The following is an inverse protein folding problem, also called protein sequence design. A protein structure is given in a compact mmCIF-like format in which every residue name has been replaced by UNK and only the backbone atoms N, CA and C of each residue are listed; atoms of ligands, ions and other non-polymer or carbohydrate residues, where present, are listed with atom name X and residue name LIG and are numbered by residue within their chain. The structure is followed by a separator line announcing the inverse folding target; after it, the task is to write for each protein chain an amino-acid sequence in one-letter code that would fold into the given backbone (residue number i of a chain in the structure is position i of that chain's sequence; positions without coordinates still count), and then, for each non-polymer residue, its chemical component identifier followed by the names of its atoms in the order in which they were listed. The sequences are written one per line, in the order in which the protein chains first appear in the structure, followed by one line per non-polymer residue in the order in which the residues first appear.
data_IF_972030989225
#
_entry.id   IF_972030989225
#
_cell.length_a   1.000
_cell.length_b   1.000
_cell.length_c   1.000
_cell.angle_alpha   90.00
_cell.angle_beta   90.00
_cell.angle_gamma   90.00
#
_symmetry.space_group_name_H-M   'P 1'
#
loop_
_entity.id
_entity.type
_entity.pdbx_description
1 polymer ?
#
# COMPACT_ATOMS: atom_id res chain seq x y z
N UNK A 1 34.20 62.55 4.38
CA UNK A 1 32.49 62.80 4.31
C UNK A 1 32.71 61.77 3.39
N UNK A 2 32.38 60.06 3.53
CA UNK A 2 32.16 58.98 2.35
C UNK A 2 30.34 58.92 3.17
N UNK A 3 29.70 59.04 1.71
CA UNK A 3 28.21 58.78 2.09
C UNK A 3 27.80 57.37 1.96
N UNK A 4 28.23 56.32 3.39
CA UNK A 4 27.67 54.89 2.64
C UNK A 4 26.10 55.06 2.86
N UNK A 5 26.25 54.44 1.50
CA UNK A 5 24.57 54.04 0.71
C UNK A 5 24.24 52.52 1.18
N UNK A 6 23.31 51.99 2.08
CA UNK A 6 23.04 51.12 2.35
C UNK A 6 21.76 50.42 1.53
N UNK A 7 22.33 49.45 1.12
CA UNK A 7 21.36 48.88 -0.46
C UNK A 7 20.81 47.94 0.55
N UNK A 8 19.39 48.23 0.61
CA UNK A 8 18.51 47.09 1.28
C UNK A 8 18.04 46.19 0.40
N UNK A 9 18.60 45.15 0.63
CA UNK A 9 18.15 43.63 -0.28
C UNK A 9 16.66 42.95 0.02
N UNK A 10 15.70 43.76 -0.43
CA UNK A 10 13.98 43.38 -0.06
C UNK A 10 14.03 41.58 -0.81
N UNK A 11 14.28 40.45 0.21
CA UNK A 11 14.41 39.22 0.10
C UNK A 11 12.89 39.08 0.15
N UNK A 12 12.27 39.08 -1.03
CA UNK A 12 10.81 38.61 -0.96
C UNK A 12 10.72 36.86 -1.24
N UNK A 13 10.13 36.42 -0.19
CA UNK A 13 10.33 35.14 -0.39
C UNK A 13 8.73 34.86 -0.80
N UNK A 14 8.74 34.72 -1.82
CA UNK A 14 7.28 34.12 -2.62
C UNK A 14 7.13 32.79 -1.46
N UNK A 15 6.59 32.85 -0.81
CA UNK A 15 5.34 31.79 -0.26
C UNK A 15 4.49 31.52 -1.15
N UNK A 16 4.72 30.39 -2.17
CA UNK A 16 3.67 29.60 -2.70
C UNK A 16 3.26 28.63 -1.76
N UNK A 17 1.61 29.31 -1.65
CA UNK A 17 0.96 28.42 -1.13
C UNK A 17 1.30 26.88 -1.65
N UNK A 18 1.70 26.10 -1.15
CA UNK A 18 1.72 24.48 -0.80
C UNK A 18 0.07 24.41 -0.94
N UNK A 19 -0.50 24.49 -2.10
CA UNK A 19 -2.16 23.68 -2.06
C UNK A 19 -1.78 22.23 -1.91
N UNK A 20 -2.29 21.87 -0.60
CA UNK A 20 -2.55 20.73 -0.19
C UNK A 20 -3.85 20.82 -0.40
N UNK A 21 -3.65 19.52 -1.52
CA UNK A 21 -5.12 19.95 -2.29
C UNK A 21 -5.92 18.51 -1.12
N UNK A 22 -6.64 18.73 -0.41
CA UNK A 22 -8.01 17.89 -0.06
C UNK A 22 -8.55 17.23 -1.04
N UNK A 23 -8.18 16.16 -1.63
CA UNK A 23 -8.57 14.94 -3.23
C UNK A 23 -9.80 14.52 -2.28
N UNK A 24 -11.31 15.49 -2.51
CA UNK A 24 -11.89 14.75 -2.19
C UNK A 24 -12.78 13.97 -3.68
N UNK A 25 -12.64 12.57 -3.59
CA UNK A 25 -12.94 11.66 -4.78
C UNK A 25 -12.97 11.02 -4.83
N UNK A 26 -13.52 9.96 -5.70
CA UNK A 26 -13.43 8.57 -5.70
C UNK A 26 -12.29 7.86 -6.23
N UNK A 27 -11.56 7.42 -5.75
CA UNK A 27 -10.58 6.71 -6.20
C UNK A 27 -10.56 5.16 -6.58
N UNK A 28 -10.40 4.12 -7.07
CA UNK A 28 -9.93 2.81 -7.73
C UNK A 28 -8.92 2.45 -7.69
N UNK A 29 -8.01 1.38 -7.30
CA UNK A 29 -7.20 0.77 -7.12
C UNK A 29 -7.12 -0.63 -8.26
N UNK A 30 -6.38 -1.02 -8.73
CA UNK A 30 -6.51 -2.02 -9.77
C UNK A 30 -4.95 -2.54 -9.68
N UNK A 31 -4.87 -3.86 -8.57
CA UNK A 31 -3.54 -4.35 -8.40
C UNK A 31 -3.02 -5.93 -9.28
N UNK A 32 -1.95 -5.62 -9.76
CA UNK A 32 -1.44 -7.38 -10.23
C UNK A 32 -0.11 -7.77 -9.41
N UNK A 33 -0.02 -8.52 -8.09
CA UNK A 33 1.10 -8.44 -7.27
C UNK A 33 1.88 -9.99 -7.49
N UNK A 34 2.85 -10.03 -7.51
CA UNK A 34 3.93 -11.39 -7.67
C UNK A 34 4.62 -11.39 -6.26
N UNK A 35 4.71 -12.36 -5.27
CA UNK A 35 4.76 -12.71 -4.32
C UNK A 35 6.99 -12.65 -4.91
N UNK A 36 7.62 -11.78 -3.95
CA UNK A 36 8.97 -11.80 -3.90
C UNK A 36 9.89 -13.29 -3.12
N UNK A 37 9.89 -12.55 -1.65
CA UNK A 37 10.37 -13.44 -0.61
C UNK A 37 9.03 -14.05 -0.08
N UNK A 38 9.21 -14.91 0.67
CA UNK A 38 8.09 -15.19 1.13
C UNK A 38 8.30 -16.68 2.26
N UNK A 39 8.29 -16.70 3.67
CA UNK A 39 8.97 -17.03 4.45
C UNK A 39 7.27 -17.90 5.38
N UNK A 40 6.99 -18.79 5.76
CA UNK A 40 6.12 -19.70 6.47
C UNK A 40 6.82 -20.29 7.91
N UNK A 41 6.46 -19.81 9.37
CA UNK A 41 7.02 -19.82 10.53
C UNK A 41 5.70 -20.94 11.40
N UNK A 42 6.09 -21.89 11.64
CA UNK A 42 5.09 -22.23 12.36
C UNK A 42 5.19 -22.36 13.90
N UNK A 43 4.20 -21.41 14.35
CA UNK A 43 4.60 -21.03 15.85
C UNK A 43 3.82 -22.16 16.68
N UNK A 44 4.17 -23.10 18.27
CA UNK A 44 3.63 -23.56 19.09
C UNK A 44 2.67 -22.83 20.30
N UNK A 45 1.68 -22.64 19.48
CA UNK A 45 0.63 -22.10 20.89
C UNK A 45 -0.16 -23.29 21.64
N UNK A 46 0.10 -23.74 22.94
CA UNK A 46 -0.44 -24.72 23.62
C UNK A 46 -0.05 -25.89 23.35
N UNK A 47 -0.44 -26.89 23.80
CA UNK A 47 -0.70 -28.20 23.56
C UNK A 47 -1.68 -28.77 21.54
N UNK A 48 -1.14 -29.16 20.90
CA UNK A 48 -1.45 -29.43 19.51
C UNK A 48 -2.30 -28.28 18.86
N UNK A 49 -1.84 -27.00 19.33
CA UNK A 49 -2.32 -25.45 18.24
C UNK A 49 -1.23 -25.03 17.28
N UNK A 50 -1.23 -25.01 16.38
CA UNK A 50 -0.25 -24.58 15.10
C UNK A 50 -0.31 -23.85 14.71
N UNK A 51 -0.22 -21.94 14.83
CA UNK A 51 -0.62 -21.48 14.07
C UNK A 51 0.28 -21.35 12.98
N UNK A 52 0.19 -20.72 11.76
CA UNK A 52 0.70 -20.42 10.64
C UNK A 52 0.87 -18.91 11.02
N UNK A 53 2.45 -18.77 10.94
CA UNK A 53 2.42 -17.53 10.44
C UNK A 53 3.35 -17.30 8.89
N UNK A 54 3.06 -16.37 8.04
CA UNK A 54 3.44 -16.21 7.15
C UNK A 54 4.32 -14.25 7.06
N UNK A 55 5.07 -14.40 6.41
CA UNK A 55 5.92 -12.91 6.26
C UNK A 55 6.39 -12.97 5.26
N UNK A 56 6.50 -11.70 4.06
CA UNK A 56 6.87 -11.88 2.81
C UNK A 56 7.21 -10.34 2.55
N UNK A 57 7.36 -10.68 1.15
CA UNK A 57 7.53 -9.44 0.10
C UNK A 57 6.91 -9.41 -1.20
N UNK A 58 5.73 -8.33 -1.96
CA UNK A 58 4.93 -8.71 -2.89
C UNK A 58 6.02 -7.26 -3.47
N UNK A 59 6.15 -7.15 -5.15
CA UNK A 59 5.97 -6.27 -5.87
C UNK A 59 4.70 -6.37 -6.69
N UNK A 60 4.02 -5.26 -6.92
CA UNK A 60 2.53 -5.15 -7.54
C UNK A 60 2.94 -4.02 -8.37
N UNK A 61 2.23 -4.07 -9.88
CA UNK A 61 1.96 -3.31 -10.35
C UNK A 61 0.26 -2.48 -10.15
N UNK A 62 0.40 -1.27 -10.55
CA UNK A 62 -0.70 -0.56 -9.96
C UNK A 62 -1.47 -0.11 -11.15
N UNK A 63 -2.87 0.25 -11.49
CA UNK A 63 -3.58 1.21 -12.44
C UNK A 63 -4.44 1.61 -11.37
N UNK A 64 -4.10 3.07 -11.17
CA UNK A 64 -5.28 4.09 -10.29
C UNK A 64 -5.78 4.98 -10.42
N UNK A 65 -6.84 4.83 -10.73
CA UNK A 65 -7.69 6.18 -11.42
C UNK A 65 -8.37 7.08 -10.02
N UNK A 66 -7.88 8.06 -10.03
CA UNK A 66 -8.20 9.03 -9.21
C UNK A 66 -8.88 10.62 -10.06
N UNK A 67 -9.99 11.27 -9.27
CA UNK A 67 -10.99 12.22 -9.99
C UNK A 67 -10.79 12.22 -11.56
N UNK A 68 -10.98 10.77 -12.37
CA UNK A 68 -11.14 10.52 -13.51
C UNK A 68 -9.95 10.48 -14.56
N UNK A 69 -8.91 10.41 -13.56
CA UNK A 69 -7.81 10.42 -14.33
C UNK A 69 -7.02 9.00 -14.36
N UNK A 70 -6.59 8.11 -15.21
CA UNK A 70 -5.98 7.02 -14.66
C UNK A 70 -4.06 6.89 -14.57
N UNK A 71 -3.72 6.12 -13.97
CA UNK A 71 -2.38 6.41 -13.98
C UNK A 71 -1.85 5.01 -13.21
N UNK A 72 -0.44 4.69 -13.85
CA UNK A 72 0.67 3.43 -13.61
C UNK A 72 1.60 3.61 -12.53
N UNK A 73 1.39 2.22 -11.69
CA UNK A 73 2.26 2.84 -10.26
C UNK A 73 3.06 1.57 -10.11
N UNK A 74 4.13 1.58 -9.58
CA UNK A 74 5.02 0.28 -9.30
C UNK A 74 4.55 0.37 -7.68
N UNK A 75 4.13 -0.66 -6.88
CA UNK A 75 4.42 -0.70 -5.86
C UNK A 75 5.12 -1.76 -5.16
N UNK A 76 6.05 -1.52 -3.95
CA UNK A 76 6.46 -2.93 -3.10
C UNK A 76 5.75 -2.85 -1.64
N UNK A 77 5.44 -4.34 -1.49
CA UNK A 77 4.66 -4.24 -0.11
C UNK A 77 5.28 -5.46 0.37
N UNK A 78 5.67 -5.44 2.49
CA UNK A 78 5.35 -6.03 3.09
C UNK A 78 4.35 -7.11 3.67
N UNK A 79 4.36 -8.27 3.66
CA UNK A 79 3.07 -8.83 3.88
C UNK A 79 3.37 -9.72 4.73
N UNK A 80 2.32 -9.73 5.77
CA UNK A 80 2.11 -10.30 7.15
C UNK A 80 0.72 -11.25 7.20
N UNK A 81 0.88 -12.43 7.83
CA UNK A 81 -0.17 -13.05 7.84
C UNK A 81 -0.31 -14.16 9.32
N UNK A 82 -1.47 -14.33 9.90
CA UNK A 82 -1.58 -14.95 10.73
C UNK A 82 -2.94 -16.20 10.97
N UNK A 83 -2.38 -17.36 10.96
CA UNK A 83 -3.40 -18.34 10.17
C UNK A 83 -4.07 -18.37 12.38
N UNK A 84 -5.33 -18.08 12.85
CA UNK A 84 -6.03 -18.47 13.13
C UNK A 84 -6.76 -19.88 13.48
N UNK A 85 -5.99 -21.01 14.52
CA UNK A 85 -6.83 -22.14 14.60
C UNK A 85 -8.34 -22.45 14.66
N UNK A 86 -9.05 -23.00 14.32
CA UNK A 86 -10.56 -23.53 14.79
C UNK A 86 -10.90 -24.76 13.37
N UNK A 87 -11.83 -25.11 13.37
CA UNK A 87 -12.78 -25.98 12.58
C UNK A 87 -12.85 -25.15 11.07
N UNK A 88 -12.86 -23.95 11.45
CA UNK A 88 -12.58 -22.93 10.27
C UNK A 88 -11.30 -22.14 10.11
N UNK A 89 -10.16 -22.33 9.58
CA UNK A 89 -8.70 -21.82 10.03
C UNK A 89 -9.35 -20.17 9.09
N UNK A 90 -8.70 -19.10 10.09
CA UNK A 90 -8.93 -18.08 9.02
C UNK A 90 -7.56 -17.25 9.08
N UNK A 91 -7.43 -16.88 8.38
CA UNK A 91 -5.83 -16.02 7.82
C UNK A 91 -6.44 -14.82 8.19
N UNK A 92 -5.77 -13.66 9.16
CA UNK A 92 -5.86 -12.24 9.38
C UNK A 92 -4.29 -11.84 8.72
N UNK A 93 -4.79 -11.15 7.72
CA UNK A 93 -3.28 -10.95 7.13
C UNK A 93 -3.32 -8.72 6.69
N UNK A 94 -2.60 -8.15 6.65
CA UNK A 94 -2.13 -6.78 6.58
C UNK A 94 -0.70 -7.03 5.56
N UNK A 95 -0.71 -5.81 4.20
CA UNK A 95 0.15 -5.61 3.75
C UNK A 95 0.29 -4.02 3.60
N UNK A 96 1.44 -3.85 3.53
CA UNK A 96 2.01 -2.24 4.29
C UNK A 96 2.53 -1.88 2.70
N UNK A 97 1.94 -1.18 2.08
CA UNK A 97 2.85 -1.21 0.30
C UNK A 97 3.25 0.60 0.47
N UNK A 98 4.04 0.63 -0.98
CA UNK A 98 4.40 2.15 -0.92
C UNK A 98 4.33 1.98 -2.58
N UNK A 99 3.73 3.12 -3.32
CA UNK A 99 4.25 2.93 -4.37
C UNK A 99 4.49 4.29 -5.50
N UNK A 100 4.97 4.13 -6.56
CA UNK A 100 5.47 5.00 -7.07
C UNK A 100 5.11 5.37 -8.53
N UNK A 101 4.59 6.20 -8.79
CA UNK A 101 4.76 6.74 -10.49
C UNK A 101 5.60 6.90 -11.13
N UNK A 102 5.58 7.40 -12.70
CA UNK A 102 6.85 7.58 -13.57
C UNK A 102 7.17 8.95 -13.11
N UNK A 103 6.66 9.82 -12.41
CA UNK A 103 7.76 10.77 -12.02
C UNK A 103 8.09 10.84 -10.84
N UNK A 104 8.07 10.08 -9.68
CA UNK A 104 8.44 9.28 -8.51
C UNK A 104 7.53 9.68 -7.67
N UNK A 105 6.36 10.29 -7.67
CA UNK A 105 5.43 10.61 -6.84
C UNK A 105 4.88 9.32 -5.95
N UNK A 106 4.82 9.69 -5.01
CA UNK A 106 4.56 8.02 -4.12
C UNK A 106 3.28 8.06 -3.20
N UNK A 107 2.74 7.20 -3.07
CA UNK A 107 1.71 7.05 -2.41
C UNK A 107 1.82 5.86 -1.24
N UNK A 108 1.20 5.60 0.26
CA UNK A 108 1.27 4.79 1.24
C UNK A 108 -0.31 4.44 1.40
N UNK A 109 -0.33 3.00 1.59
CA UNK A 109 -1.06 2.26 2.38
C UNK A 109 -1.25 1.04 2.80
N UNK A 110 -1.79 0.28 3.46
CA UNK A 110 -2.12 -0.48 4.17
C UNK A 110 -3.47 -0.93 3.81
N UNK A 111 -3.03 -2.43 3.37
CA UNK A 111 -4.32 -3.24 3.33
C UNK A 111 -4.38 -4.47 4.22
N UNK A 112 -5.60 -4.64 4.73
CA UNK A 112 -5.58 -5.85 5.82
C UNK A 112 -6.81 -6.27 5.71
N UNK A 113 -7.40 -7.27 5.58
CA UNK A 113 -8.41 -8.14 5.59
C UNK A 113 -8.40 -9.48 6.55
N UNK A 114 -9.62 -10.07 6.17
CA UNK A 114 -9.86 -12.02 7.09
C UNK A 114 -10.57 -12.41 6.02
N UNK A 115 -9.71 -13.90 5.74
CA UNK A 115 -10.45 -14.72 5.07
C UNK A 115 -10.05 -16.27 5.25
N UNK A 116 -11.14 -17.28 4.89
CA UNK A 116 -11.03 -18.36 4.84
C UNK A 116 -9.30 -19.03 4.60
N UNK A 117 -8.77 -19.47 5.38
CA UNK A 117 -7.32 -20.89 5.07
C UNK A 117 -7.82 -21.21 4.08
N UNK A 118 -7.06 -20.99 2.75
CA UNK A 118 -7.17 -22.34 1.65
C UNK A 118 -7.87 -21.69 0.25
N UNK A 119 -8.83 -20.34 0.88
CA UNK A 119 -9.68 -19.88 -0.08
C UNK A 119 -8.59 -19.00 -1.34
N UNK A 120 -8.64 -18.72 -2.22
CA UNK A 120 -8.41 -18.24 -3.45
C UNK A 120 -8.72 -16.54 -3.53
N UNK A 121 -9.83 -16.63 -2.83
CA UNK A 121 -10.20 -14.64 -2.85
C UNK A 121 -10.71 -14.33 -1.72
N UNK A 122 -10.52 -13.03 -1.51
CA UNK A 122 -10.86 -12.62 -0.23
C UNK A 122 -11.44 -10.98 -0.41
N UNK A 123 -11.65 -10.43 1.00
CA UNK A 123 -11.99 -8.88 0.63
C UNK A 123 -11.13 -8.23 1.96
N UNK A 124 -11.07 -7.25 2.15
CA UNK A 124 -10.69 -6.46 3.47
C UNK A 124 -10.96 -5.43 2.89
N UNK A 125 -10.34 -4.03 3.54
CA UNK A 125 -10.01 -2.81 3.01
C UNK A 125 -8.51 -1.98 3.52
N UNK A 126 -8.50 -1.13 2.41
CA UNK A 126 -7.58 -0.67 2.00
C UNK A 126 -7.69 0.85 2.95
N UNK A 127 -6.53 1.00 3.45
CA UNK A 127 -6.03 2.47 4.14
C UNK A 127 -5.39 3.65 3.90
N UNK A 128 -5.35 4.53 3.09
CA UNK A 128 -4.03 5.39 2.63
C UNK A 128 -3.96 6.75 3.83
N UNK A 129 -2.75 6.49 3.78
CA UNK A 129 -2.04 7.76 4.97
C UNK A 129 -1.61 8.67 4.63
N UNK A 130 -1.31 8.81 3.31
CA UNK A 130 -0.66 10.31 2.72
C UNK A 130 0.14 9.33 1.20
N UNK A 131 1.04 10.60 0.81
CA UNK A 131 1.88 10.51 -0.60
C UNK A 131 2.79 11.63 -0.29
N UNK A 132 3.01 12.01 -1.83
CA UNK A 132 4.50 12.69 -2.21
C UNK A 132 4.09 13.68 -3.23
N UNK A 133 4.45 15.15 -3.55
CA UNK A 133 3.80 15.13 -4.99
C UNK A 133 2.88 15.60 -5.02
N UNK A 134 2.31 15.20 -6.49
CA UNK A 134 0.61 15.35 -6.74
C UNK A 134 -0.10 14.43 -5.52
N UNK A 135 -0.09 13.37 -4.98
CA UNK A 135 -0.48 12.79 -3.62
C UNK A 135 -0.13 13.25 -2.19
N UNK A 136 0.27 14.50 -2.45
CA UNK A 136 0.78 14.92 -0.86
C UNK A 136 -0.73 15.43 -0.42
N UNK A 137 -1.09 14.83 1.08
CA UNK A 137 -2.41 14.66 1.62
C UNK A 137 -3.83 14.35 1.20
N UNK A 138 -3.19 12.76 0.67
CA UNK A 138 -4.06 12.24 0.32
C UNK A 138 -4.51 11.36 1.65
N UNK A 139 -5.75 10.96 1.61
CA UNK A 139 -6.13 9.96 2.75
C UNK A 139 -7.64 9.49 2.65
N UNK A 140 -7.91 8.29 3.27
CA UNK A 140 -8.95 7.65 2.77
C UNK A 140 -8.99 6.02 3.32
N UNK A 141 -10.32 5.34 2.73
CA UNK A 141 -10.28 3.68 3.33
C UNK A 141 -11.40 3.53 1.69
N UNK A 142 -11.31 2.36 1.56
CA UNK A 142 -11.41 1.67 -0.08
C UNK A 142 -11.48 0.20 0.37
N UNK A 143 -12.91 -0.42 0.14
CA UNK A 143 -13.12 -1.78 0.29
C UNK A 143 -12.23 -2.66 -0.75
N UNK A 144 -11.88 -3.46 -0.76
CA UNK A 144 -10.80 -4.23 -1.69
C UNK A 144 -11.93 -5.78 -1.80
N UNK A 145 -11.40 -6.40 -2.77
CA UNK A 145 -11.86 -7.92 -2.93
C UNK A 145 -10.45 -8.40 -3.81
N UNK A 146 -10.28 -9.53 -3.37
CA UNK A 146 -8.56 -9.82 -4.18
C UNK A 146 -8.75 -11.51 -4.71
N UNK A 147 -8.32 -11.94 -5.86
CA UNK A 147 -8.37 -13.05 -6.02
C UNK A 147 -6.88 -13.51 -6.72
N UNK A 148 -6.88 -14.76 -6.21
CA UNK A 148 -5.26 -15.78 -6.92
C UNK A 148 -5.71 -15.95 -8.23
N UNK A 149 -4.58 -15.51 -8.93
CA UNK A 149 -4.37 -16.44 -10.13
C UNK A 149 -4.09 -17.56 -9.93
N UNK A 150 -5.03 -17.98 -10.59
CA UNK A 150 -4.56 -20.08 -10.66
C UNK A 150 -3.30 -20.32 -11.14
N UNK A 151 -2.01 -20.32 -10.10
CA UNK A 151 -0.89 -21.00 -10.91
C UNK A 151 -1.09 -22.12 -11.98
N UNK A 152 -0.46 -22.26 -13.19
CA UNK A 152 -0.58 -23.40 -13.77
C UNK A 152 -0.04 -24.58 -12.79
N UNK A 153 -0.57 -26.02 -12.81
CA UNK A 153 -0.30 -27.28 -11.78
C UNK A 153 1.28 -27.63 -12.11
N UNK A 154 2.00 -27.50 -13.26
CA UNK A 154 2.89 -27.61 -13.82
C UNK A 154 3.83 -27.22 -13.30
N UNK A 155 4.16 -25.63 -12.72
CA UNK A 155 5.17 -24.79 -12.13
C UNK A 155 4.80 -24.65 -10.50
N UNK A 156 5.27 -25.57 -9.96
CA UNK A 156 4.69 -25.90 -8.11
C UNK A 156 5.70 -24.58 -7.60
N UNK A 157 6.74 -23.63 -8.18
CA UNK A 157 7.20 -22.60 -7.18
C UNK A 157 6.86 -21.36 -7.05
#
# INVERSE_FOLDING_TARGET
MKKLILAFLKLTFFLTPLFAGSHSGKITISSTCTAKHFQVRLMKMGEGQMPLQAVGEQNCFEYVVMADKGMDMNSSCTYSALISPGETPMNNFTNSCHAFDADGDAMYWRYSGTDEFGKRSGSGQVTIFGGTGKFQGISGKLNSNWQQAVQNAADPT
#
